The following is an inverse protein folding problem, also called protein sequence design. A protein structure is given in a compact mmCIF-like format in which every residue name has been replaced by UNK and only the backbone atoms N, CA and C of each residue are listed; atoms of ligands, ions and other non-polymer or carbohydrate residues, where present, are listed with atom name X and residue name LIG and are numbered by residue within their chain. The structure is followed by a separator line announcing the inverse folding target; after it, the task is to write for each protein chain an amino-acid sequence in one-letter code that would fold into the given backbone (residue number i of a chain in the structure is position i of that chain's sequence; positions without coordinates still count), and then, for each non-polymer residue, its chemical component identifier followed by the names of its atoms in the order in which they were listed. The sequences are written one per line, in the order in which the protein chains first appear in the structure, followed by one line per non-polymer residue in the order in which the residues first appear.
data_IF_412600986259
#
_entry.id   IF_412600986259
#
_cell.length_a   1.000
_cell.length_b   1.000
_cell.length_c   1.000
_cell.angle_alpha   90.00
_cell.angle_beta   90.00
_cell.angle_gamma   90.00
#
_symmetry.space_group_name_H-M   'P 1'
#
loop_
_entity.id
_entity.type
_entity.pdbx_description
1 polymer ?
#
# COMPACT_ATOMS: atom_id res chain seq x y z
N UNK A 1 -7.99 -11.86 -6.30
CA UNK A 1 -7.24 -12.45 -6.49
C UNK A 1 -5.63 -11.04 -6.66
N UNK A 2 -4.77 -11.66 -5.62
CA UNK A 2 -3.69 -10.71 -4.79
C UNK A 2 -3.11 -10.47 -6.18
N UNK A 3 -2.81 -8.64 -6.27
CA UNK A 3 -1.91 -8.31 -7.74
C UNK A 3 -0.38 -7.79 -6.92
N UNK A 4 0.60 -8.12 -8.08
CA UNK A 4 1.88 -7.98 -7.93
C UNK A 4 2.02 -6.49 -6.88
N UNK A 5 1.57 -5.64 -7.22
CA UNK A 5 1.37 -4.19 -6.56
C UNK A 5 0.91 -4.52 -4.39
N UNK A 6 -0.11 -5.52 -4.25
CA UNK A 6 -0.27 -5.52 -3.29
C UNK A 6 0.76 -5.90 -2.50
N UNK A 7 1.61 -7.06 -2.86
CA UNK A 7 2.79 -7.60 -2.09
C UNK A 7 3.68 -6.69 -1.94
N UNK A 8 3.89 -5.87 -3.33
CA UNK A 8 4.95 -5.04 -3.19
C UNK A 8 4.94 -3.90 -2.47
N UNK A 9 3.81 -3.33 -1.53
CA UNK A 9 3.66 -2.46 -0.70
C UNK A 9 3.42 -3.23 0.48
N UNK A 10 3.97 -4.51 0.84
CA UNK A 10 3.87 -5.30 1.81
C UNK A 10 5.16 -5.27 2.47
N UNK A 11 6.27 -5.02 1.49
CA UNK A 11 7.58 -4.67 1.44
C UNK A 11 8.00 -3.48 2.07
N UNK A 12 6.77 -2.67 2.13
CA UNK A 12 7.41 -1.26 2.82
C UNK A 12 6.90 -1.26 4.11
N UNK A 13 6.23 -2.18 4.56
CA UNK A 13 5.86 -2.23 5.82
C UNK A 13 7.04 -3.13 6.82
N UNK A 14 7.02 -2.68 8.20
CA UNK A 14 7.82 -3.32 9.46
C UNK A 14 7.45 -4.92 8.91
N UNK A 15 8.25 -5.50 8.37
CA UNK A 15 8.06 -7.11 8.27
C UNK A 15 8.90 -8.02 9.17
N UNK A 16 8.15 -9.12 9.74
CA UNK A 16 9.05 -10.01 10.89
C UNK A 16 10.15 -10.40 10.23
N UNK A 17 11.54 -11.11 11.09
CA UNK A 17 12.20 -11.34 10.50
C UNK A 17 11.96 -12.74 9.29
N UNK A 18 12.64 -12.72 8.08
CA UNK A 18 12.51 -13.71 7.27
C UNK A 18 11.34 -14.02 6.29
N UNK A 19 10.07 -12.84 6.49
CA UNK A 19 9.08 -12.44 5.58
C UNK A 19 9.13 -12.51 4.55
N UNK A 20 10.39 -11.27 4.12
CA UNK A 20 10.77 -11.26 2.57
C UNK A 20 11.22 -11.94 1.65
N UNK A 21 12.00 -13.28 2.48
CA UNK A 21 12.14 -14.50 1.74
C UNK A 21 10.51 -15.28 1.12
N UNK A 22 9.50 -15.21 2.16
CA UNK A 22 8.47 -15.46 2.11
C UNK A 22 7.20 -14.88 1.32
N UNK A 23 7.65 -13.41 1.32
CA UNK A 23 7.11 -12.83 0.19
C UNK A 23 7.73 -12.73 -1.29
N UNK A 24 9.04 -13.15 -1.75
CA UNK A 24 9.34 -13.28 -2.57
C UNK A 24 9.35 -14.86 -3.15
N UNK A 25 8.82 -15.83 -2.48
CA UNK A 25 8.65 -16.85 -2.65
C UNK A 25 6.98 -16.83 -3.62
N UNK A 26 6.12 -15.73 -2.69
CA UNK A 26 4.88 -15.60 -2.93
C UNK A 26 4.73 -14.73 -4.35
N UNK A 27 5.72 -13.89 -4.93
CA UNK A 27 5.80 -12.60 -5.67
C UNK A 27 5.46 -14.31 -7.37
N UNK A 28 6.34 -15.00 -7.13
CA UNK A 28 6.47 -16.26 -8.18
C UNK A 28 5.77 -17.15 -7.97
N UNK A 29 4.07 -16.92 -7.59
CA UNK A 29 3.07 -17.78 -7.43
C UNK A 29 1.48 -16.73 -7.55
N UNK A 30 1.98 -15.86 -7.49
CA UNK A 30 0.62 -15.04 -7.53
C UNK A 30 -0.32 -15.41 -7.67
N UNK A 31 -0.65 -16.16 -9.00
CA UNK A 31 -2.18 -16.85 -9.49
C UNK A 31 -2.68 -17.71 -8.25
N UNK A 32 -2.28 -18.39 -7.07
CA UNK A 32 -2.79 -19.47 -6.62
C UNK A 32 -2.66 -18.80 -5.10
N UNK A 33 -2.55 -17.16 -4.98
CA UNK A 33 -2.77 -16.30 -3.55
C UNK A 33 -3.41 -15.62 -3.97
N UNK A 34 -4.42 -15.82 -2.50
CA UNK A 34 -5.68 -15.22 -2.41
C UNK A 34 -5.50 -14.00 -1.39
N UNK A 35 -5.69 -12.71 -0.80
CA UNK A 35 -5.73 -12.28 0.06
C UNK A 35 -7.24 -12.55 0.86
N UNK A 36 -7.41 -12.38 2.06
CA UNK A 36 -8.02 -12.79 3.27
C UNK A 36 -8.00 -11.70 4.08
N UNK A 37 -9.20 -10.99 4.51
CA UNK A 37 -9.19 -10.32 5.92
C UNK A 37 -9.83 -10.98 6.63
N UNK A 38 -10.49 -11.94 6.85
CA UNK A 38 -10.90 -13.23 7.64
C UNK A 38 -9.95 -14.46 7.67
N UNK A 39 -9.77 -14.56 9.31
CA UNK A 39 -8.98 -16.05 9.60
C UNK A 39 -9.69 -17.08 9.55
N UNK A 40 -9.80 -18.36 8.52
CA UNK A 40 -10.38 -19.30 8.64
C UNK A 40 -9.82 -20.34 9.02
N UNK A 41 -10.56 -21.35 9.79
CA UNK A 41 -9.35 -22.32 10.34
C UNK A 41 -9.23 -23.41 9.60
N UNK A 42 -9.93 -24.29 8.50
CA UNK A 42 -9.90 -25.20 7.50
C UNK A 42 -9.45 -24.93 6.15
N UNK A 43 -8.73 -23.56 5.81
CA UNK A 43 -8.67 -23.68 4.67
C UNK A 43 -7.02 -23.58 4.55
N UNK A 44 -5.75 -23.75 3.63
CA UNK A 44 -4.63 -23.14 3.46
C UNK A 44 -4.53 -21.94 3.77
N UNK A 45 -3.96 -20.94 4.47
CA UNK A 45 -3.89 -20.10 5.27
C UNK A 45 -2.48 -19.53 5.64
N UNK A 46 -1.77 -18.44 5.08
CA UNK A 46 -0.69 -17.83 5.73
C UNK A 46 -0.82 -16.53 5.75
N UNK A 47 -0.66 -17.01 7.21
CA UNK A 47 -0.87 -14.77 8.20
C UNK A 47 0.66 -14.66 8.67
N UNK A 48 0.66 -13.04 8.04
CA UNK A 48 1.93 -12.28 8.58
C UNK A 48 1.45 -11.24 9.28
N UNK A 49 2.18 -11.40 10.57
CA UNK A 49 2.03 -10.36 11.97
C UNK A 49 3.04 -9.36 12.32
N UNK A 50 3.37 -8.66 12.75
CA UNK A 50 4.12 -8.00 13.83
C UNK A 50 5.10 -8.49 14.68
N UNK A 51 4.98 -9.76 14.63
CA UNK A 51 5.41 -10.92 15.86
C UNK A 51 6.25 -11.82 14.91
N UNK A 52 5.31 -12.00 13.78
CA UNK A 52 5.96 -13.11 13.28
C UNK A 52 4.68 -13.68 12.07
N UNK A 53 5.28 -15.36 11.53
CA UNK A 53 4.43 -15.55 10.54
C UNK A 53 3.60 -16.97 11.06
N UNK A 54 2.75 -16.99 10.76
CA UNK A 54 2.49 -18.70 11.16
C UNK A 54 1.49 -19.20 9.85
N UNK A 55 2.01 -20.20 9.31
CA UNK A 55 1.31 -21.09 7.80
C UNK A 55 0.70 -22.50 8.66
N UNK A 56 -0.40 -22.35 7.77
CA UNK A 56 -1.19 -23.97 7.91
C UNK A 56 -1.79 -23.95 7.24
N UNK A 57 -1.07 -25.57 6.67
CA UNK A 57 -1.07 -25.84 5.27
C UNK A 57 -1.42 -27.70 5.30
N UNK A 58 -2.60 -27.94 4.48
CA UNK A 58 -3.02 -28.97 4.55
C UNK A 58 -1.97 -30.16 4.05
N UNK A 59 -1.61 -31.06 4.24
CA UNK A 59 -0.42 -32.56 4.28
C UNK A 59 -0.71 -33.39 4.64
N UNK A 60 -0.40 -34.70 4.15
CA UNK A 60 -0.83 -35.70 4.60
C UNK A 60 -1.66 -36.31 4.90
N UNK A 61 -3.33 -35.77 4.43
CA UNK A 61 -4.42 -35.62 5.74
C UNK A 61 -4.69 -35.06 6.74
N UNK A 62 -3.96 -34.30 7.38
CA UNK A 62 -3.79 -33.05 8.18
C UNK A 62 -3.62 -31.74 8.20
N UNK A 63 -3.73 -31.11 8.96
CA UNK A 63 -3.20 -29.63 9.35
C UNK A 63 -2.52 -29.33 9.69
N UNK A 64 -1.02 -28.58 8.84
CA UNK A 64 0.39 -28.68 9.27
C UNK A 64 0.24 -27.25 9.94
N UNK A 65 0.68 -26.51 10.80
CA UNK A 65 1.48 -25.27 11.34
C UNK A 65 2.88 -25.12 11.76
N UNK A 66 3.14 -24.01 11.13
CA UNK A 66 4.66 -24.01 10.59
C UNK A 66 4.65 -22.09 11.46
N UNK A 67 6.01 -21.86 12.00
CA UNK A 67 5.85 -20.44 12.50
C UNK A 67 7.28 -19.92 11.84
N UNK A 68 7.92 -20.70 11.61
CA UNK A 68 9.71 -20.72 11.53
C UNK A 68 9.86 -20.14 9.77
N UNK A 69 10.09 -19.20 9.17
CA UNK A 69 10.24 -18.85 7.60
C UNK A 69 10.66 -20.09 6.86
N UNK A 70 11.67 -20.65 7.13
CA UNK A 70 12.03 -21.67 6.77
C UNK A 70 11.06 -23.10 6.48
N UNK A 71 10.52 -23.51 7.60
CA UNK A 71 10.06 -24.54 7.64
C UNK A 71 8.52 -24.10 6.59
N UNK A 72 8.19 -22.75 6.79
CA UNK A 72 7.06 -21.82 6.28
C UNK A 72 7.36 -22.25 4.60
N UNK A 73 8.38 -21.97 4.25
CA UNK A 73 9.04 -22.20 2.73
C UNK A 73 8.90 -23.59 2.41
N UNK A 74 9.33 -24.34 3.10
CA UNK A 74 9.12 -26.03 2.71
C UNK A 74 7.58 -26.23 2.71
N UNK A 75 7.25 -25.61 3.18
CA UNK A 75 5.87 -26.41 3.69
C UNK A 75 4.55 -25.31 2.39
N UNK A 76 4.98 -24.60 1.78
CA UNK A 76 4.83 -23.58 0.76
C UNK A 76 5.32 -24.47 -0.59
N UNK A 77 6.24 -24.85 -0.55
CA UNK A 77 6.79 -25.54 -1.83
C UNK A 77 5.98 -26.99 -1.89
N UNK A 78 5.51 -27.39 -1.38
CA UNK A 78 5.23 -28.66 -1.15
C UNK A 78 3.28 -28.23 -1.83
N UNK A 79 2.92 -27.18 -0.90
CA UNK A 79 1.37 -27.05 -0.85
C UNK A 79 1.59 -26.86 -2.77
N UNK A 80 2.35 -25.60 -3.07
CA UNK A 80 1.86 -24.93 -4.21
C UNK A 80 2.09 -26.07 -5.69
N UNK A 81 2.52 -27.39 -5.39
CA UNK A 81 2.30 -28.60 -6.51
C UNK A 81 1.00 -29.07 -7.03
N UNK A 82 -0.35 -28.17 -5.57
CA UNK A 82 -1.37 -29.17 -5.38
C UNK A 82 -2.62 -28.32 -6.34
N UNK A 83 -2.27 -26.83 -7.12
CA UNK A 83 -2.71 -26.03 -7.53
C UNK A 83 -4.12 -25.36 -6.93
N UNK A 84 -3.94 -25.45 -5.39
CA UNK A 84 -4.89 -25.02 -4.95
C UNK A 84 -4.46 -24.23 -4.37
N UNK A 85 -5.44 -22.99 -3.75
CA UNK A 85 -5.55 -21.66 -3.46
C UNK A 85 -4.54 -21.41 -2.27
N UNK A 86 -4.24 -20.21 -1.42
CA UNK A 86 -3.69 -20.12 -0.91
C UNK A 86 -4.07 -18.76 -0.39
N UNK A 87 -4.42 -18.95 1.12
CA UNK A 87 -4.72 -17.36 1.51
C UNK A 87 -3.89 -16.72 2.02
N UNK A 88 -3.85 -15.37 2.12
CA UNK A 88 -2.97 -14.85 3.06
C UNK A 88 -3.81 -13.62 4.00
N UNK A 89 -3.65 -13.80 4.77
CA UNK A 89 -3.83 -12.85 6.13
C UNK A 89 -2.81 -12.08 6.03
N UNK A 90 -3.02 -10.51 6.62
CA UNK A 90 -1.73 -9.68 7.22
C UNK A 90 -2.42 -8.94 7.76
N UNK A 91 -1.94 -8.96 8.98
CA UNK A 91 -2.25 -8.00 9.95
C UNK A 91 -0.99 -7.33 10.63
N UNK A 92 -0.23 -6.26 9.94
CA UNK A 92 0.72 -5.60 9.92
C UNK A 92 0.77 -4.30 10.58
N UNK A 93 1.16 -3.62 11.64
CA UNK A 93 0.98 -2.13 12.20
C UNK A 93 1.68 -1.38 10.94
N UNK A 94 0.62 -0.37 10.63
CA UNK A 94 1.12 0.90 9.81
C UNK A 94 2.16 1.75 10.62
N UNK A 95 3.35 1.99 9.24
CA UNK A 95 4.47 2.62 9.99
C UNK A 95 3.61 4.06 10.38
N UNK A 96 4.28 4.10 11.71
CA UNK A 96 4.14 6.09 11.97
C UNK A 96 4.82 6.78 10.73
N UNK A 97 4.04 7.53 10.49
CA UNK A 97 4.74 8.43 9.21
C UNK A 97 5.80 9.40 9.72
N UNK A 98 6.84 9.71 10.20
CA UNK A 98 7.41 10.68 10.58
C UNK A 98 7.26 11.80 10.27
N UNK A 99 7.09 12.98 11.22
CA UNK A 99 5.79 13.72 11.74
C UNK A 99 6.85 14.75 10.46
N UNK A 100 8.05 14.51 10.12
CA UNK A 100 8.76 15.76 9.07
C UNK A 100 7.96 15.39 7.50
N UNK A 101 7.70 13.79 7.44
CA UNK A 101 6.69 13.74 5.90
C UNK A 101 5.38 13.97 6.00
N UNK A 102 4.68 13.85 7.73
CA UNK A 102 3.47 14.33 7.73
C UNK A 102 3.11 15.43 7.63
N UNK A 103 4.21 16.63 7.73
CA UNK A 103 4.22 18.17 7.95
C UNK A 103 4.35 18.43 6.21
N UNK A 104 5.02 17.68 5.70
CA UNK A 104 4.97 17.99 4.37
C UNK A 104 4.15 17.65 3.09
N UNK A 105 3.61 16.28 3.72
CA UNK A 105 2.34 15.87 2.82
C UNK A 105 0.87 17.49 3.50
N UNK A 106 1.02 17.53 4.48
CA UNK A 106 -0.44 18.38 4.99
C UNK A 106 0.03 19.59 3.98
N UNK A 107 1.13 20.15 4.14
CA UNK A 107 1.50 21.53 3.24
C UNK A 107 1.20 21.11 1.83
N UNK A 108 1.54 20.03 0.99
CA UNK A 108 1.66 19.72 0.00
C UNK A 108 -0.25 19.63 -0.47
N UNK A 109 -0.81 19.19 0.84
CA UNK A 109 -2.27 19.15 0.64
C UNK A 109 -3.09 20.75 0.61
N UNK A 110 -2.61 21.55 1.39
CA UNK A 110 -3.14 22.31 1.78
C UNK A 110 -3.13 23.53 0.56
N UNK A 111 -1.94 23.35 -0.31
CA UNK A 111 -1.32 24.01 -1.77
C UNK A 111 -2.00 23.31 -2.76
N UNK A 112 -2.41 22.09 -2.82
CA UNK A 112 -3.27 21.71 -3.42
C UNK A 112 -4.65 22.08 -3.61
N UNK A 113 -5.24 22.19 -2.18
CA UNK A 113 -6.77 22.41 -2.01
C UNK A 113 -6.47 24.42 -2.39
N UNK A 114 -5.91 25.08 -1.87
CA UNK A 114 -5.82 26.23 -2.25
C UNK A 114 -6.04 26.28 -3.94
N UNK A 115 -5.19 25.73 -4.50
CA UNK A 115 -4.95 25.91 -5.93
C UNK A 115 -6.32 25.42 -6.69
N UNK A 116 -7.18 24.52 -6.56
CA UNK A 116 -8.19 24.23 -6.69
C UNK A 116 -9.61 25.26 -6.39
N UNK A 117 -9.25 26.00 -5.12
CA UNK A 117 -9.90 27.22 -4.58
C UNK A 117 -9.98 28.11 -5.81
N UNK A 118 -8.75 28.72 -5.66
CA UNK A 118 -8.30 29.99 -6.47
C UNK A 118 -9.03 29.50 -8.04
N UNK A 119 -9.10 28.16 -8.64
CA UNK A 119 -9.57 27.70 -9.98
C UNK A 119 -11.05 28.05 -9.80
N UNK A 120 -11.73 27.59 -8.97
CA UNK A 120 -12.85 27.79 -8.81
C UNK A 120 -13.29 29.30 -8.53
N UNK A 121 -12.48 30.47 -7.90
CA UNK A 121 -12.57 31.86 -7.67
C UNK A 121 -12.06 32.41 -9.32
N UNK A 122 -11.55 31.94 -10.54
CA UNK A 122 -10.79 32.34 -11.55
C UNK A 122 -12.19 31.78 -12.54
N UNK A 123 -12.99 30.80 -12.43
CA UNK A 123 -13.82 30.43 -13.20
C UNK A 123 -15.23 31.28 -13.05
N UNK A 124 -15.37 31.50 -11.79
CA UNK A 124 -16.34 32.11 -11.32
C UNK A 124 -16.03 34.06 -11.80
N UNK A 125 -15.37 34.36 -11.47
CA UNK A 125 -15.13 36.00 -11.85
C UNK A 125 -14.94 35.72 -13.74
N UNK A 126 -14.87 35.02 -14.04
CA UNK A 126 -15.16 35.19 -15.40
C UNK A 126 -16.62 35.20 -15.70
N UNK A 127 -17.44 33.87 -15.17
CA UNK A 127 -18.64 34.36 -15.43
C UNK A 127 -19.68 35.30 -15.32
N UNK A 128 -19.12 36.19 -13.59
CA UNK A 128 -19.76 37.37 -13.63
C UNK A 128 -19.00 38.45 -14.67
N UNK A 129 -17.66 38.13 -14.99
CA UNK A 129 -17.23 39.35 -16.11
C UNK A 129 -16.13 39.98 -14.90
N UNK A 130 -16.06 39.79 -13.50
CA UNK A 130 -15.36 40.75 -12.76
C UNK A 130 -14.02 40.29 -12.60
N UNK A 131 -13.11 41.41 -13.66
CA UNK A 131 -11.76 41.69 -13.76
C UNK A 131 -10.65 41.69 -12.82
N UNK A 132 -10.97 42.59 -12.02
CA UNK A 132 -10.64 42.54 -10.63
C UNK A 132 -10.06 41.36 -10.17
N UNK A 133 -11.13 40.38 -9.52
CA UNK A 133 -11.20 39.62 -8.83
C UNK A 133 -10.02 37.74 -9.47
N UNK A 134 -10.63 37.99 -10.69
CA UNK A 134 -10.11 37.27 -12.03
C UNK A 134 -8.41 37.70 -11.44
N UNK A 135 -8.15 39.16 -12.23
CA UNK A 135 -6.49 39.35 -11.63
C UNK A 135 -5.94 39.00 -10.58
N UNK A 136 -6.91 39.08 -9.33
CA UNK A 136 -5.96 38.60 -8.29
C UNK A 136 -5.91 37.67 -8.17
N UNK A 137 -6.89 36.53 -8.30
CA UNK A 137 -7.40 34.99 -8.21
C UNK A 137 -5.56 34.52 -8.95
N UNK A 138 -5.62 34.73 -10.54
CA UNK A 138 -4.82 34.12 -11.41
C UNK A 138 -3.29 34.72 -10.97
N UNK A 139 -3.04 36.23 -10.02
CA UNK A 139 -1.74 36.05 -9.76
C UNK A 139 -1.51 35.05 -8.70
N UNK A 140 -2.43 34.81 -7.47
CA UNK A 140 -1.89 34.37 -6.56
C UNK A 140 -1.39 32.66 -7.14
N UNK A 141 -2.70 31.59 -7.83
CA UNK A 141 -2.00 30.93 -8.67
C UNK A 141 -1.11 30.36 -9.46
N UNK A 142 -0.65 31.98 -9.44
CA UNK A 142 0.45 31.65 -10.85
C UNK A 142 1.79 31.10 -9.50
N UNK A 143 1.90 32.14 -8.39
CA UNK A 143 2.54 32.22 -7.96
C UNK A 143 2.74 30.97 -6.62
N UNK A 144 1.59 30.60 -6.44
CA UNK A 144 1.92 28.73 -6.11
C UNK A 144 2.31 27.34 -7.05
N UNK A 145 2.19 28.04 -8.33
CA UNK A 145 2.41 27.20 -9.50
C UNK A 145 3.74 26.88 -9.65
N UNK A 146 4.38 28.32 -9.34
CA UNK A 146 5.96 28.23 -9.71
C UNK A 146 7.00 27.48 -8.81
N UNK A 147 6.23 27.40 -7.43
CA UNK A 147 7.18 26.98 -6.25
C UNK A 147 7.14 25.12 -6.78
N UNK A 148 6.08 24.46 -7.80
CA UNK A 148 6.25 23.12 -7.55
C UNK A 148 7.15 22.51 -9.02
N UNK A 149 7.43 23.88 -10.18
CA UNK A 149 8.85 23.95 -10.93
C UNK A 149 10.28 23.95 -10.50
N UNK A 150 10.54 24.33 -9.27
CA UNK A 150 11.88 24.61 -8.79
C UNK A 150 12.30 23.22 -8.43
N UNK A 151 12.02 22.53 -7.40
CA UNK A 151 11.85 21.29 -7.18
C UNK A 151 12.17 20.18 -8.16
N UNK A 152 11.77 20.00 -9.45
CA UNK A 152 11.90 19.27 -10.46
C UNK A 152 13.84 19.12 -11.14
N UNK A 153 14.18 20.49 -10.68
CA UNK A 153 15.50 20.63 -11.30
C UNK A 153 16.54 20.52 -10.24
N UNK A 154 16.54 19.84 -9.12
CA UNK A 154 17.27 19.60 -8.29
C UNK A 154 17.50 18.14 -8.41
#
# INVERSE_FOLDING_TARGET
MVTKEDILLLKTKILPSGADMVLDFLLNRLHQVELTQIVMENVPLLIIGRHGMIARIPMNGGMRKASQPAEIIELLQHFFQRQETLYLFINLPDLPMPVEVTQVLQEVQARAARKEELRRIIDQALDEGNRELFYEAAREWKELSSYDSDDRDR
#
